data_IF_253427884016
#
_entry.id   IF_253427884016
#
_cell.length_a   1.000
_cell.length_b   1.000
_cell.length_c   1.000
_cell.angle_alpha   90.00
_cell.angle_beta   90.00
_cell.angle_gamma   90.00
#
_symmetry.space_group_name_H-M   'P 1'
#
loop_
_entity.id
_entity.type
_entity.pdbx_description
1 polymer ?
#
# COMPACT_ATOMS: atom_id res chain seq x y z
N UNK A 1 -10.65 -11.32 10.63
CA UNK A 1 -9.18 -10.76 11.01
C UNK A 1 -8.14 -12.04 10.59
N UNK A 2 -8.02 -12.96 10.24
CA UNK A 2 -7.45 -13.67 9.38
C UNK A 2 -7.19 -13.06 8.00
N UNK A 3 -8.39 -12.60 7.01
CA UNK A 3 -8.09 -12.29 5.72
C UNK A 3 -6.97 -10.99 5.81
N UNK A 4 -6.66 -10.28 6.66
CA UNK A 4 -5.63 -9.08 6.68
C UNK A 4 -4.39 -9.73 6.83
N UNK A 5 -3.87 -10.70 7.16
CA UNK A 5 -2.82 -11.25 7.60
C UNK A 5 -1.79 -11.97 6.23
N UNK A 6 -3.02 -12.68 5.49
CA UNK A 6 -3.02 -13.32 4.25
C UNK A 6 -2.38 -12.81 2.72
N UNK A 7 -3.23 -11.34 2.65
CA UNK A 7 -2.88 -9.86 1.94
C UNK A 7 -1.22 -9.79 2.28
N UNK A 8 -0.81 -9.73 3.29
CA UNK A 8 0.62 -9.02 3.77
C UNK A 8 1.42 -10.20 3.23
N UNK A 9 0.99 -11.65 3.33
CA UNK A 9 2.25 -12.59 2.47
C UNK A 9 2.27 -12.21 1.01
N UNK A 10 1.33 -11.88 0.27
CA UNK A 10 1.76 -11.69 -1.66
C UNK A 10 2.55 -10.50 -1.26
N UNK A 11 2.62 -9.63 -0.44
CA UNK A 11 3.08 -8.22 -0.45
C UNK A 11 4.27 -7.94 0.15
N UNK A 12 5.29 -9.14 0.84
CA UNK A 12 6.44 -9.64 1.68
C UNK A 12 7.18 -9.25 1.06
N UNK A 13 8.72 -8.12 0.98
CA UNK A 13 9.64 -7.93 0.19
C UNK A 13 10.63 -8.58 1.47
N UNK A 14 10.25 -9.46 2.00
CA UNK A 14 11.65 -9.88 2.81
C UNK A 14 12.44 -10.84 2.43
N UNK A 15 12.23 -11.40 1.17
CA UNK A 15 13.07 -12.65 0.70
C UNK A 15 14.11 -12.51 0.03
N UNK A 16 14.21 -10.41 -0.65
CA UNK A 16 14.84 -10.33 -1.46
C UNK A 16 15.79 -9.32 -0.65
N UNK A 17 16.85 -10.25 -0.06
CA UNK A 17 17.94 -9.46 -0.03
C UNK A 17 19.16 -9.35 -0.59
N UNK A 18 19.17 -8.20 -1.44
CA UNK A 18 20.50 -8.11 -2.13
C UNK A 18 21.74 -7.77 -1.13
N UNK A 19 22.54 -8.45 -0.75
CA UNK A 19 23.79 -8.48 -0.62
C UNK A 19 24.60 -7.56 -1.35
N UNK A 20 25.06 -6.55 -1.62
CA UNK A 20 25.30 -5.65 -2.47
C UNK A 20 26.89 -6.20 -2.13
N UNK A 21 27.85 -7.00 -2.85
CA UNK A 21 29.14 -7.07 -3.07
C UNK A 21 29.28 -6.78 -4.50
N UNK A 22 30.11 -6.06 -4.99
CA UNK A 22 31.40 -6.69 -6.11
C UNK A 22 30.27 -6.04 -7.75
N UNK A 23 30.79 -4.95 -8.46
CA UNK A 23 30.09 -4.73 -9.79
C UNK A 23 30.52 -5.53 -11.08
N UNK A 24 31.21 -6.71 -10.86
CA UNK A 24 31.70 -7.29 -11.46
C UNK A 24 30.79 -8.58 -12.02
N UNK A 25 30.07 -8.76 -11.28
CA UNK A 25 29.31 -10.16 -11.74
C UNK A 25 27.29 -9.66 -12.39
N UNK A 26 27.09 -8.25 -12.39
CA UNK A 26 25.52 -7.93 -13.59
C UNK A 26 25.71 -8.11 -14.60
N UNK A 27 27.21 -7.90 -15.28
CA UNK A 27 26.89 -8.33 -16.78
C UNK A 27 27.25 -9.67 -17.37
N UNK A 28 27.85 -10.48 -16.50
CA UNK A 28 28.08 -11.83 -16.82
C UNK A 28 26.82 -12.76 -16.66
N UNK A 29 26.04 -12.83 -15.90
CA UNK A 29 24.51 -13.02 -15.37
C UNK A 29 23.33 -12.59 -16.38
N UNK A 30 23.75 -11.65 -17.01
CA UNK A 30 22.01 -10.84 -17.43
C UNK A 30 22.86 -11.49 -19.12
N UNK A 31 23.53 -11.37 -19.72
CA UNK A 31 23.97 -11.90 -20.82
C UNK A 31 24.30 -13.79 -20.64
N UNK A 32 23.95 -14.31 -19.57
CA UNK A 32 23.82 -15.82 -19.77
C UNK A 32 22.39 -16.34 -19.83
N UNK A 33 21.79 -15.29 -19.12
CA UNK A 33 20.10 -15.91 -18.72
C UNK A 33 18.91 -15.22 -19.86
N UNK A 34 19.42 -14.36 -21.13
CA UNK A 34 18.52 -13.98 -22.03
C UNK A 34 18.55 -14.61 -23.16
N UNK A 35 19.71 -16.07 -22.81
CA UNK A 35 19.61 -16.37 -24.54
C UNK A 35 19.15 -18.14 -23.91
N UNK A 36 18.54 -18.55 -23.27
CA UNK A 36 17.50 -19.51 -23.17
C UNK A 36 15.90 -19.41 -22.97
N UNK A 37 15.82 -18.19 -22.29
CA UNK A 37 14.41 -18.69 -21.99
C UNK A 37 13.59 -17.82 -23.19
N UNK A 38 13.65 -17.61 -23.72
CA UNK A 38 13.11 -16.68 -25.24
C UNK A 38 11.71 -16.47 -25.24
N UNK A 39 11.16 -18.34 -25.83
CA UNK A 39 10.18 -18.24 -26.02
C UNK A 39 9.19 -19.10 -25.51
N UNK A 40 9.59 -19.65 -23.97
CA UNK A 40 9.09 -19.94 -22.66
C UNK A 40 8.22 -18.52 -22.53
N UNK A 41 8.71 -17.55 -22.20
CA UNK A 41 8.40 -16.48 -21.63
C UNK A 41 6.98 -16.02 -21.78
N UNK A 42 6.66 -16.23 -23.47
CA UNK A 42 5.82 -15.53 -24.04
C UNK A 42 4.45 -15.96 -24.13
N UNK A 43 4.20 -17.82 -23.63
CA UNK A 43 3.96 -18.23 -23.63
C UNK A 43 3.02 -18.65 -21.72
N UNK A 44 3.72 -18.01 -20.79
CA UNK A 44 3.50 -17.64 -19.68
C UNK A 44 2.64 -16.92 -19.17
N UNK A 45 2.97 -15.62 -19.85
CA UNK A 45 2.23 -14.43 -19.81
C UNK A 45 0.89 -14.23 -20.79
N UNK A 46 1.04 -14.64 -21.60
CA UNK A 46 -0.61 -15.36 -22.21
C UNK A 46 -1.39 -15.80 -21.64
N UNK A 47 -1.15 -17.09 -20.39
CA UNK A 47 -1.34 -17.74 -20.00
C UNK A 47 -2.19 -17.16 -18.46
N UNK A 48 -1.16 -15.86 -18.03
CA UNK A 48 -1.33 -15.22 -16.59
C UNK A 48 -2.53 -14.79 -17.17
N UNK A 49 -2.94 -13.60 -17.98
CA UNK A 49 -3.92 -12.93 -18.73
C UNK A 49 -4.84 -13.64 -18.63
N UNK A 50 -4.76 -14.80 -19.56
CA UNK A 50 -5.74 -15.45 -19.65
C UNK A 50 -6.51 -16.44 -18.15
N UNK A 51 -5.67 -15.90 -17.48
CA UNK A 51 -5.80 -16.95 -15.78
C UNK A 51 -6.72 -15.90 -15.16
N UNK A 52 -6.35 -14.60 -14.90
CA UNK A 52 -6.70 -13.37 -14.41
C UNK A 52 -8.22 -13.23 -14.74
N UNK A 53 -8.44 -13.21 -16.22
CA UNK A 53 -9.58 -13.10 -16.98
C UNK A 53 -10.73 -13.98 -16.59
N UNK A 54 -10.14 -15.21 -16.56
CA UNK A 54 -11.23 -16.20 -15.87
C UNK A 54 -11.62 -16.31 -15.06
N UNK A 55 -10.83 -15.72 -13.64
CA UNK A 55 -10.67 -15.43 -12.14
C UNK A 55 -11.86 -14.43 -12.34
N UNK A 56 -12.00 -13.34 -13.12
CA UNK A 56 -12.87 -11.98 -12.78
C UNK A 56 -14.15 -12.47 -13.37
N UNK A 57 -14.37 -13.52 -14.15
CA UNK A 57 -15.36 -14.40 -15.26
C UNK A 57 -15.88 -15.03 -14.02
N UNK A 58 -15.56 -15.96 -12.88
CA UNK A 58 -16.12 -16.48 -11.92
C UNK A 58 -16.86 -15.66 -10.98
N UNK A 59 -16.10 -14.66 -10.22
CA UNK A 59 -16.31 -14.05 -9.58
C UNK A 59 -17.76 -12.94 -9.72
N UNK A 60 -17.76 -12.63 -11.40
CA UNK A 60 -18.94 -12.12 -11.78
C UNK A 60 -20.02 -12.65 -12.19
N UNK A 61 -19.71 -14.18 -12.23
CA UNK A 61 -20.89 -15.10 -11.93
C UNK A 61 -21.78 -15.32 -10.43
N UNK A 62 -21.03 -15.28 -9.66
CA UNK A 62 -20.97 -15.89 -8.52
C UNK A 62 -21.84 -14.38 -8.00
N UNK A 63 -21.63 -12.76 -8.28
CA UNK A 63 -22.46 -11.65 -8.20
C UNK A 63 -23.50 -11.89 -8.58
N UNK A 64 -23.48 -12.59 -9.86
CA UNK A 64 -24.64 -11.66 -10.73
C UNK A 64 -26.00 -13.02 -10.03
N UNK A 65 -25.78 -13.97 -9.70
CA UNK A 65 -26.19 -15.29 -9.47
C UNK A 65 -26.73 -14.80 -7.84
N UNK A 66 -25.97 -14.18 -6.72
CA UNK A 66 -26.43 -13.81 -5.66
C UNK A 66 -27.31 -12.48 -5.85
N UNK A 67 -27.35 -11.95 -6.64
CA UNK A 67 -27.99 -10.19 -6.49
C UNK A 67 -30.03 -11.00 -7.82
N UNK A 68 -29.38 -12.42 -8.45
CA UNK A 68 -30.27 -12.49 -9.28
C UNK A 68 -30.81 -13.40 -7.96
N UNK A 69 -30.93 -14.39 -6.69
CA UNK A 69 -31.58 -14.84 -5.82
C UNK A 69 -32.22 -14.00 -4.89
N UNK A 70 -31.46 -12.79 -4.82
CA UNK A 70 -31.99 -11.85 -3.21
C UNK A 70 -32.34 -10.75 -4.37
N UNK A 71 -32.86 -10.77 -6.04
CA UNK A 71 -33.55 -10.00 -6.47
C UNK A 71 -35.06 -8.92 -6.00
N UNK A 72 -35.65 -9.95 -5.55
CA UNK A 72 -37.09 -9.58 -4.61
C UNK A 72 -36.80 -8.21 -3.76
N UNK A 73 -36.02 -7.81 -3.23
CA UNK A 73 -36.08 -6.68 -2.52
C UNK A 73 -34.62 -6.03 -2.60
N UNK A 74 -34.75 -4.92 -2.54
CA UNK A 74 -33.43 -4.34 -2.52
C UNK A 74 -32.29 -4.05 -1.68
N UNK A 75 -32.91 -4.55 -0.18
CA UNK A 75 -31.81 -4.78 1.26
C UNK A 75 -31.44 -5.83 0.99
N UNK A 76 -32.08 -6.66 0.80
CA UNK A 76 -31.30 -8.10 0.66
C UNK A 76 -29.95 -8.44 0.37
N UNK A 77 -30.34 -7.77 -1.13
CA UNK A 77 -29.23 -7.87 -2.08
C UNK A 77 -27.85 -7.35 -1.36
N UNK A 78 -27.99 -6.03 -0.75
CA UNK A 78 -27.09 -5.51 0.18
C UNK A 78 -26.55 -5.76 1.08
N UNK A 79 -27.70 -6.60 1.66
CA UNK A 79 -26.92 -7.00 3.23
C UNK A 79 -26.69 -8.71 2.91
N UNK A 80 -26.97 -9.32 1.64
CA UNK A 80 -26.58 -10.85 1.59
C UNK A 80 -24.79 -10.94 0.27
N UNK A 81 -25.66 -10.04 -0.42
CA UNK A 81 -24.21 -10.19 -1.35
C UNK A 81 -23.02 -9.12 -1.21
N UNK A 82 -22.91 -8.41 -0.44
CA UNK A 82 -22.02 -7.29 0.13
C UNK A 82 -20.46 -7.89 -0.23
N UNK A 83 -19.97 -8.80 0.51
CA UNK A 83 -18.74 -9.59 0.64
C UNK A 83 -18.61 -9.92 -0.80
N UNK A 84 -19.66 -10.68 -1.72
CA UNK A 84 -19.05 -11.07 -2.73
C UNK A 84 -19.15 -9.75 -3.90
N UNK A 85 -19.79 -8.39 -3.47
CA UNK A 85 -20.04 -7.50 -3.85
C UNK A 85 -18.52 -6.96 -4.21
N UNK A 86 -18.04 -6.61 -2.82
CA UNK A 86 -16.54 -6.36 -2.12
C UNK A 86 -15.64 -7.20 -2.86
N UNK A 87 -15.43 -8.52 -2.96
CA UNK A 87 -14.80 -9.70 -3.33
C UNK A 87 -14.12 -9.36 -4.89
N UNK A 88 -15.68 -9.07 -5.60
CA UNK A 88 -15.28 -8.81 -7.20
C UNK A 88 -14.56 -7.46 -7.61
N UNK A 89 -15.34 -6.15 -6.72
CA UNK A 89 -14.64 -4.73 -6.60
C UNK A 89 -13.47 -5.12 -6.62
N UNK A 90 -12.67 -5.59 -5.55
CA UNK A 90 -11.06 -5.84 -5.10
C UNK A 90 -10.53 -6.34 -6.66
N UNK A 91 -10.75 -7.39 -7.15
CA UNK A 91 -10.37 -8.64 -7.90
C UNK A 91 -10.24 -7.35 -9.26
N UNK A 92 -11.70 -6.63 -9.70
CA UNK A 92 -11.20 -5.97 -10.74
C UNK A 92 -10.56 -4.85 -10.54
N UNK A 93 -10.46 -4.23 -9.39
CA UNK A 93 -9.28 -2.96 -9.34
C UNK A 93 -8.06 -3.50 -9.16
N UNK A 94 -7.78 -4.70 -9.12
CA UNK A 94 -6.25 -5.74 -9.12
C UNK A 94 -5.80 -5.98 -10.24
N UNK A 95 -6.95 -6.73 -11.28
CA UNK A 95 -6.67 -6.54 -12.84
C UNK A 95 -6.59 -5.06 -13.01
N UNK A 96 -7.51 -4.48 -13.19
CA UNK A 96 -6.96 -3.05 -13.96
C UNK A 96 -5.54 -2.09 -13.89
N UNK A 97 -5.51 -2.27 -12.18
CA UNK A 97 -3.75 -1.91 -12.04
C UNK A 97 -3.04 -3.11 -13.19
N UNK A 98 -3.14 -4.46 -13.04
CA UNK A 98 -1.95 -4.67 -13.72
C UNK A 98 -2.07 -4.37 -14.67
N UNK A 99 -3.41 -4.86 -15.95
CA UNK A 99 -3.29 -4.64 -17.34
C UNK A 99 -4.05 -3.56 -17.79
N UNK A 100 -5.08 -2.78 -17.16
CA UNK A 100 -5.79 -1.47 -17.58
C UNK A 100 -5.87 -0.94 -18.72
N UNK A 101 -4.66 -0.80 -18.42
CA UNK A 101 -4.04 0.65 -19.57
C UNK A 101 -2.81 -0.30 -20.87
N UNK A 102 -2.79 -1.19 -21.10
CA UNK A 102 -1.57 -1.97 -21.72
C UNK A 102 -3.10 -1.87 -23.16
N UNK A 103 -2.32 -1.61 -24.18
CA UNK A 103 -2.96 -1.11 -25.72
C UNK A 103 -3.46 -3.07 -26.06
N UNK A 104 -4.02 -3.48 -27.01
CA UNK A 104 -3.88 -4.88 -27.62
C UNK A 104 -2.45 -5.45 -28.00
N UNK A 105 -1.70 -4.60 -28.55
CA UNK A 105 -0.37 -4.80 -28.79
C UNK A 105 0.71 -4.94 -28.11
N UNK A 106 0.45 -5.13 -26.72
CA UNK A 106 1.39 -5.39 -25.69
C UNK A 106 2.60 -6.57 -25.23
N UNK A 107 3.32 -6.55 -25.06
CA UNK A 107 4.46 -7.64 -24.94
C UNK A 107 4.50 -7.85 -23.20
N UNK A 108 4.94 -8.85 -22.58
CA UNK A 108 5.21 -8.88 -21.65
C UNK A 108 6.28 -7.64 -21.18
N UNK A 109 7.09 -7.08 -21.56
CA UNK A 109 7.55 -5.79 -21.51
C UNK A 109 7.15 -4.69 -20.64
N UNK A 110 5.81 -4.49 -21.35
CA UNK A 110 4.99 -2.99 -21.34
C UNK A 110 4.36 -3.40 -19.93
N UNK A 111 3.88 -4.31 -19.30
CA UNK A 111 3.37 -4.86 -17.78
C UNK A 111 4.64 -4.68 -17.12
N UNK A 112 6.04 -5.21 -17.68
CA UNK A 112 7.01 -5.35 -16.75
C UNK A 112 7.31 -3.43 -16.48
N UNK A 113 7.33 -2.62 -17.29
CA UNK A 113 7.51 -1.40 -17.11
C UNK A 113 6.50 -0.68 -16.18
N UNK A 114 5.35 -1.09 -16.51
CA UNK A 114 4.20 -0.70 -15.79
C UNK A 114 4.43 -1.11 -14.02
N UNK A 115 5.20 -2.47 -14.04
CA UNK A 115 5.23 -2.83 -12.15
C UNK A 115 6.25 -1.99 -11.72
N UNK A 116 7.68 -1.71 -12.63
CA UNK A 116 8.93 -1.36 -12.60
C UNK A 116 8.59 0.20 -11.70
N UNK A 117 7.10 1.02 -13.05
CA UNK A 117 6.95 2.61 -12.30
C UNK A 117 6.27 2.52 -11.11
N UNK A 118 5.32 1.37 -10.45
CA UNK A 118 5.02 1.71 -9.38
C UNK A 118 5.61 1.18 -8.27
N UNK A 119 6.40 0.19 -8.43
CA UNK A 119 7.74 -0.28 -7.24
C UNK A 119 8.59 1.62 -7.38
N UNK A 120 8.83 1.85 -8.45
CA UNK A 120 9.71 2.89 -8.19
C UNK A 120 8.98 4.43 -7.43
N UNK A 121 7.83 4.49 -7.78
CA UNK A 121 6.65 5.52 -7.39
C UNK A 121 6.90 4.79 -5.35
N UNK A 122 6.43 4.16 -5.90
CA UNK A 122 6.09 3.30 -4.03
C UNK A 122 7.71 3.57 -3.41
N UNK A 123 9.15 3.38 -3.74
CA UNK A 123 10.12 3.92 -3.19
C UNK A 123 10.18 5.32 -2.93
N UNK A 124 9.64 6.28 -3.50
CA UNK A 124 9.69 7.77 -3.35
C UNK A 124 8.41 8.16 -2.20
N UNK A 125 7.17 7.81 -2.61
CA UNK A 125 6.09 8.21 -1.91
C UNK A 125 5.48 7.06 -1.38
N UNK A 126 5.73 6.06 -1.49
CA UNK A 126 4.67 4.82 -0.74
C UNK A 126 5.57 4.20 1.09
N UNK A 127 4.87 4.10 1.45
CA UNK A 127 5.30 3.40 2.80
C UNK A 127 6.34 2.71 2.88
N UNK A 128 7.28 1.50 1.35
CA UNK A 128 7.78 0.91 2.10
C UNK A 128 9.32 1.95 1.41
N UNK A 129 9.43 2.75 1.45
CA UNK A 129 10.19 3.70 0.77
C UNK A 129 10.93 4.90 1.41
N UNK A 130 11.54 4.68 2.76
CA UNK A 130 12.46 5.48 3.40
C UNK A 130 13.39 6.34 2.16
N UNK A 131 12.20 7.26 1.73
CA UNK A 131 13.25 8.20 0.83
C UNK A 131 12.79 9.60 0.56
N UNK A 132 12.90 10.34 1.29
CA UNK A 132 12.58 11.42 1.16
C UNK A 132 11.40 12.34 1.16
N UNK A 133 10.29 11.34 1.87
CA UNK A 133 8.81 12.23 1.27
C UNK A 133 8.67 13.33 2.98
N UNK A 134 8.20 14.12 2.17
CA UNK A 134 7.41 15.40 3.48
C UNK A 134 6.87 15.50 4.26
N UNK A 135 6.07 14.17 4.23
CA UNK A 135 5.58 13.55 5.53
C UNK A 135 6.24 12.75 6.68
N UNK A 136 7.18 12.67 6.46
CA UNK A 136 7.75 11.84 7.51
C UNK A 136 8.83 12.92 8.15
N UNK A 137 9.18 14.38 7.12
CA UNK A 137 9.72 15.40 7.64
C UNK A 137 9.18 16.32 8.33
N UNK A 138 7.31 16.58 7.90
CA UNK A 138 6.71 17.08 8.40
C UNK A 138 6.29 16.17 9.77
N UNK A 139 6.25 14.55 10.05
CA UNK A 139 6.09 14.65 11.11
C UNK A 139 6.84 14.41 12.08
N UNK A 140 8.49 14.18 11.85
CA UNK A 140 9.36 14.81 12.27
C UNK A 140 9.32 16.05 12.92
N UNK A 141 8.82 16.99 12.17
CA UNK A 141 8.63 18.72 12.49
C UNK A 141 7.85 18.78 13.35
N UNK A 142 7.09 17.95 13.68
CA UNK A 142 5.46 18.15 14.38
C UNK A 142 5.75 17.29 15.72
N UNK A 143 6.92 16.45 15.30
CA UNK A 143 7.02 15.44 16.82
C UNK A 143 8.39 16.37 17.45
N UNK A 144 8.98 17.52 16.64
CA UNK A 144 10.26 18.23 17.55
C UNK A 144 9.09 19.22 17.83
N UNK A 145 8.48 19.67 16.96
CA UNK A 145 7.31 21.03 17.66
C UNK A 145 6.79 20.75 18.79
N UNK A 146 6.14 19.41 18.92
CA UNK A 146 5.21 19.15 20.37
C UNK A 146 6.13 19.33 21.50
N UNK A 147 7.53 19.02 21.26
CA UNK A 147 8.19 18.67 22.38
C UNK A 147 8.67 20.47 22.92
N UNK A 148 9.13 21.18 21.99
CA UNK A 148 9.35 22.29 22.44
C UNK A 148 8.34 23.10 22.86
N UNK A 149 7.29 22.84 22.57
CA UNK A 149 6.34 23.49 23.62
C UNK A 149 5.83 23.09 24.86
N UNK A 150 6.00 21.23 24.82
CA UNK A 150 5.98 20.81 25.94
C UNK A 150 6.92 21.65 27.23
N UNK A 151 8.13 21.99 26.59
CA UNK A 151 9.48 22.39 27.02
C UNK A 151 8.94 24.09 27.88
N UNK A 152 8.38 24.87 26.90
CA UNK A 152 7.81 25.90 27.06
C UNK A 152 7.03 26.24 28.13
N UNK A 153 6.00 25.27 28.49
CA UNK A 153 4.70 25.62 29.10
C UNK A 153 5.28 25.08 30.80
N UNK A 154 6.35 23.77 30.56
CA UNK A 154 7.03 23.51 31.74
C UNK A 154 7.88 24.55 32.43
N UNK A 155 8.03 26.03 31.62
CA UNK A 155 9.15 26.86 31.95
C UNK A 155 8.25 28.35 32.48
N UNK A 156 6.75 28.20 31.61
CA UNK A 156 6.01 29.18 32.41
C UNK A 156 5.18 28.72 33.48
N UNK A 157 4.91 27.70 33.61
CA UNK A 157 4.10 26.63 35.29
C UNK A 157 5.50 26.98 36.10
N UNK A 158 6.65 26.59 35.66
CA UNK A 158 7.67 27.13 36.58
C UNK A 158 7.78 28.09 37.14
N UNK A 159 7.52 29.47 36.13
CA UNK A 159 7.73 30.66 36.28
C UNK A 159 6.36 31.29 37.31
N UNK A 160 5.39 30.55 36.45
CA UNK A 160 3.79 31.06 37.55
C UNK A 160 3.96 30.66 38.65
N UNK A 161 4.58 29.54 39.31
CA UNK A 161 4.66 28.83 40.29
C UNK A 161 5.77 28.98 41.37
N UNK A 162 6.88 30.09 40.42
CA UNK A 162 8.24 31.29 41.43
C UNK A 162 7.21 32.97 42.07
N UNK A 163 5.91 32.94 41.33
CA UNK A 163 5.17 34.31 40.86
C UNK A 163 4.15 34.60 41.73
N UNK A 164 3.74 33.12 41.93
CA UNK A 164 2.39 33.01 42.87
C UNK A 164 1.96 32.64 44.00
N UNK A 165 3.64 33.17 44.73
CA UNK A 165 4.26 33.14 46.14
C UNK A 165 4.47 33.88 46.79
N UNK A 166 4.00 35.61 46.08
CA UNK A 166 4.36 36.80 46.69
C UNK A 166 3.18 36.83 47.67
N UNK A 167 3.35 36.46 49.30
CA UNK A 167 2.41 36.51 49.81
C UNK A 167 1.45 37.77 50.32
N UNK A 168 0.26 37.59 50.25
CA UNK A 168 -1.04 38.36 51.02
C UNK A 168 -1.37 37.99 52.51
N UNK A 169 -1.48 38.36 53.52
CA UNK A 169 -1.54 37.87 54.74
C UNK A 169 -2.63 37.83 54.64
N UNK A 170 -2.78 36.54 55.70
CA UNK A 170 -3.92 36.17 56.46
C UNK A 170 -5.13 37.14 56.10
N UNK A 171 -5.02 38.12 56.42
CA UNK A 171 -6.54 38.92 56.94
C UNK A 171 -7.20 39.15 56.13
N UNK A 172 -6.94 39.27 55.36
CA UNK A 172 -8.14 39.90 54.06
C UNK A 172 -8.49 38.21 53.13
N UNK A 173 -9.30 37.46 53.68
CA UNK A 173 -10.68 36.73 53.19
C UNK A 173 -11.99 37.54 53.59
N UNK A 174 -13.18 37.93 53.01
CA UNK A 174 -14.56 37.83 53.50
C UNK A 174 -15.14 36.55 53.74
#
# INVERSE_FOLDING_TARGET
MALKRLLAYFMDPSSFRPVLDNRSFVLLFWDRFTLSCGPLTFSMAELRVMVDTNILRILRNRRRECSTWHRHQKEDVERFCKDIIAEHEEAVVNFFIKYGELSWNTDVRHAFWKQKHRMLWERRYGPVGNGDSPAFAVDRAMTVAEETLKKEDNMFTKLRASVGQIGFPKEMRP
#
